data_IF_446895361599
#
_entry.id   IF_446895361599
#
_cell.length_a   1.000
_cell.length_b   1.000
_cell.length_c   1.000
_cell.angle_alpha   90.00
_cell.angle_beta   90.00
_cell.angle_gamma   90.00
#
_symmetry.space_group_name_H-M   'P 1'
#
loop_
_entity.id
_entity.type
_entity.pdbx_description
1 polymer ?
#
# COMPACT_ATOMS: atom_id res chain seq x y z
N UNK A 1 3.84 12.60 9.72
CA UNK A 1 2.29 11.93 9.34
C UNK A 1 1.03 12.79 9.56
N UNK A 2 0.59 13.02 8.03
CA UNK A 2 -0.31 13.78 7.96
C UNK A 2 -1.84 13.70 9.19
N UNK A 3 -2.50 14.37 9.30
CA UNK A 3 -3.12 14.65 9.93
C UNK A 3 -4.70 13.47 10.06
N UNK A 4 -4.26 12.98 8.62
CA UNK A 4 -5.02 12.10 7.72
C UNK A 4 -4.66 10.61 7.16
N UNK A 5 -3.31 10.33 7.68
CA UNK A 5 -2.71 9.50 6.89
C UNK A 5 -3.05 8.08 7.75
N UNK A 6 -3.75 6.46 7.17
CA UNK A 6 -3.87 5.88 8.20
C UNK A 6 -3.16 4.19 7.22
N UNK A 7 -2.49 3.50 8.02
CA UNK A 7 -1.94 2.02 7.75
C UNK A 7 -2.79 0.87 7.68
N UNK A 8 -3.31 0.48 6.69
CA UNK A 8 -4.06 -0.34 6.18
C UNK A 8 -3.56 -1.57 5.20
N UNK A 9 -3.53 -2.96 6.25
CA UNK A 9 -2.99 -4.31 5.44
C UNK A 9 -3.92 -4.63 4.03
N UNK A 10 -3.22 -5.14 3.48
CA UNK A 10 -3.20 -5.49 2.50
C UNK A 10 -3.62 -7.32 2.28
N UNK A 11 -4.75 -8.13 1.81
CA UNK A 11 -4.78 -8.85 1.75
C UNK A 11 -4.96 -9.91 0.34
N UNK A 12 -5.12 -11.04 0.08
CA UNK A 12 -5.23 -11.95 -0.97
C UNK A 12 -3.65 -11.85 -1.62
N UNK A 13 -2.31 -11.54 -1.10
CA UNK A 13 -1.22 -11.38 -1.85
C UNK A 13 -0.76 -12.89 -2.38
N UNK A 14 -1.30 -14.15 -1.72
CA UNK A 14 -0.62 -15.12 -2.17
C UNK A 14 -1.39 -15.89 -3.60
N UNK A 15 -2.20 -15.01 -4.14
CA UNK A 15 -3.15 -16.14 -5.12
C UNK A 15 -2.64 -15.30 -6.45
N UNK A 16 -2.87 -15.99 -7.25
CA UNK A 16 -2.64 -15.46 -8.72
C UNK A 16 -3.59 -14.60 -9.41
N UNK A 17 -3.40 -13.62 -10.40
CA UNK A 17 -4.19 -12.56 -10.72
C UNK A 17 -4.38 -13.78 -12.41
N UNK A 18 -5.81 -13.05 -12.41
CA UNK A 18 -6.64 -14.15 -13.66
C UNK A 18 -5.26 -13.73 -14.93
N UNK A 19 -4.66 -12.59 -15.23
CA UNK A 19 -4.51 -11.95 -15.92
C UNK A 19 -2.52 -12.83 -16.21
N UNK A 20 -2.44 -14.19 -15.28
CA UNK A 20 -1.32 -14.43 -15.16
C UNK A 20 -0.36 -13.84 -14.51
N UNK A 21 -0.51 -12.46 -14.21
CA UNK A 21 0.53 -12.26 -13.27
C UNK A 21 0.56 -12.62 -12.00
N UNK A 22 2.13 -12.72 -11.67
CA UNK A 22 2.21 -12.98 -10.18
C UNK A 22 2.48 -11.56 -9.16
N UNK A 23 1.54 -11.50 -7.99
CA UNK A 23 1.03 -11.05 -7.00
C UNK A 23 2.50 -11.04 -6.38
N UNK A 24 2.95 -12.04 -5.79
CA UNK A 24 3.99 -12.10 -5.00
C UNK A 24 5.40 -11.77 -5.76
N UNK A 25 5.82 -12.01 -6.83
CA UNK A 25 6.94 -11.50 -7.92
C UNK A 25 6.84 -9.77 -7.75
N UNK A 26 5.42 -9.40 -8.08
CA UNK A 26 5.66 -7.73 -7.91
C UNK A 26 5.54 -7.12 -6.84
N UNK A 27 5.28 -8.00 -5.36
CA UNK A 27 5.65 -7.42 -4.37
C UNK A 27 6.86 -7.43 -4.12
N UNK A 28 7.77 -8.36 -4.69
CA UNK A 28 9.12 -8.51 -4.08
C UNK A 28 9.77 -6.92 -5.09
N UNK A 29 9.19 -6.33 -5.81
CA UNK A 29 9.93 -5.21 -6.81
C UNK A 29 9.15 -3.88 -5.72
N UNK A 30 8.19 -4.54 -5.21
CA UNK A 30 7.71 -2.97 -4.45
C UNK A 30 8.35 -2.30 -3.21
N UNK A 31 8.53 -1.08 -3.71
CA UNK A 31 9.27 -0.56 -2.11
C UNK A 31 8.93 0.71 -1.40
N UNK A 32 9.04 0.55 -0.25
CA UNK A 32 8.52 1.81 0.62
C UNK A 32 8.23 3.30 -0.21
N UNK A 33 7.13 3.65 0.12
CA UNK A 33 7.16 4.96 -0.88
C UNK A 33 6.67 4.88 -1.83
N UNK A 34 6.45 4.11 -2.90
CA UNK A 34 6.23 3.75 -4.35
C UNK A 34 4.49 4.29 -4.73
N UNK A 35 3.67 4.92 -5.24
CA UNK A 35 2.60 5.30 -5.10
C UNK A 35 1.50 3.46 -5.63
N UNK A 36 0.39 3.66 -5.46
CA UNK A 36 -0.30 2.67 -5.24
C UNK A 36 -2.14 2.86 -5.66
N UNK A 37 -2.24 2.36 -6.96
CA UNK A 37 -3.73 2.88 -7.24
C UNK A 37 -4.89 2.07 -6.76
N UNK A 38 -5.98 2.95 -6.39
CA UNK A 38 -6.62 2.16 -5.43
C UNK A 38 -8.03 1.90 -6.57
N UNK A 39 -8.96 0.61 -6.48
CA UNK A 39 -10.05 0.64 -7.80
C UNK A 39 -10.83 -0.16 -6.97
N UNK A 40 -12.19 0.40 -7.16
CA UNK A 40 -13.32 -0.13 -7.17
C UNK A 40 -13.57 -1.31 -7.87
N UNK A 41 -13.95 -2.34 -7.85
CA UNK A 41 -14.99 -2.99 -8.05
C UNK A 41 -15.72 -3.70 -7.89
N UNK A 42 -16.84 -3.30 -7.92
CA UNK A 42 -18.44 -3.33 -7.44
C UNK A 42 -18.93 -4.58 -7.76
N UNK A 43 -18.72 -5.38 -9.36
CA UNK A 43 -18.78 -6.57 -9.51
C UNK A 43 -18.35 -7.31 -9.48
N UNK A 44 -17.14 -7.51 -8.85
CA UNK A 44 -16.32 -8.70 -7.69
C UNK A 44 -17.18 -9.64 -7.51
N UNK A 45 -17.09 -10.94 -8.25
CA UNK A 45 -17.58 -11.93 -8.40
C UNK A 45 -17.76 -12.60 -6.28
N UNK A 46 -16.72 -12.55 -5.36
CA UNK A 46 -16.64 -12.41 -4.01
C UNK A 46 -16.72 -11.65 -2.82
N UNK A 47 -16.72 -10.11 -3.47
CA UNK A 47 -17.20 -9.05 -2.52
C UNK A 47 -17.27 -7.88 -3.15
N UNK A 48 -18.84 -7.45 -3.46
CA UNK A 48 -18.65 -5.77 -4.18
C UNK A 48 -18.30 -4.64 -3.84
N UNK A 49 -17.57 -4.97 -2.37
CA UNK A 49 -17.01 -3.75 -1.67
C UNK A 49 -15.38 -3.70 -1.88
N UNK A 50 -14.79 -4.86 -3.07
CA UNK A 50 -13.81 -4.94 -2.85
C UNK A 50 -13.35 -3.62 -4.14
N UNK A 51 -11.72 -3.22 -2.99
CA UNK A 51 -11.19 -2.29 -3.44
C UNK A 51 -9.49 -3.04 -3.95
N UNK A 52 -9.27 -3.15 -5.19
CA UNK A 52 -8.34 -3.87 -5.49
C UNK A 52 -6.61 -2.15 -4.90
N UNK A 53 -5.62 -2.97 -4.84
CA UNK A 53 -4.42 -2.62 -4.69
C UNK A 53 -3.65 -2.86 -5.86
N UNK A 54 -2.98 -1.95 -6.80
CA UNK A 54 -2.56 -2.15 -7.86
C UNK A 54 -1.04 -1.12 -7.65
N UNK A 55 -0.16 -1.37 -8.33
CA UNK A 55 1.21 -1.39 -7.90
C UNK A 55 1.60 0.09 -9.36
N UNK A 56 2.59 0.35 -8.81
CA UNK A 56 2.78 1.59 -10.15
C UNK A 56 2.73 1.27 -11.28
N UNK A 57 3.67 -0.59 -11.78
CA UNK A 57 3.80 -1.10 -12.38
C UNK A 57 2.04 -1.52 -13.45
N UNK A 58 1.00 -1.20 -12.85
CA UNK A 58 -0.34 -1.87 -13.12
C UNK A 58 -0.76 -3.26 -12.71
N UNK A 59 0.04 -3.81 -12.14
CA UNK A 59 -0.21 -5.30 -11.62
C UNK A 59 -0.82 -4.98 -10.33
N UNK A 60 -2.28 -6.10 -9.77
CA UNK A 60 -3.25 -6.07 -8.92
C UNK A 60 -1.77 -6.70 -7.14
N UNK A 61 -1.79 -6.41 -6.71
CA UNK A 61 -0.91 -7.32 -5.72
C UNK A 61 -2.17 -7.17 -4.39
N UNK A 62 -3.12 -7.18 -4.47
CA UNK A 62 -4.26 -7.54 -3.50
C UNK A 62 -5.21 -6.48 -3.31
N UNK A 63 -6.07 -6.59 -2.41
CA UNK A 63 -7.22 -5.84 -2.19
C UNK A 63 -7.45 -5.64 -0.57
N UNK A 64 -7.86 -4.26 -0.50
CA UNK A 64 -7.99 -3.75 0.86
C UNK A 64 -8.96 -4.87 1.68
N UNK A 65 -8.02 -4.70 2.94
CA UNK A 65 -9.18 -5.90 4.28
C UNK A 65 -10.50 -5.82 3.61
N UNK A 66 -11.50 -6.57 4.34
CA UNK A 66 -12.60 -6.57 4.51
C UNK A 66 -13.21 -5.16 5.43
N UNK A 67 -12.32 -5.11 6.37
CA UNK A 67 -12.56 -4.42 7.98
C UNK A 67 -12.51 -2.87 7.34
N UNK A 68 -12.10 -2.73 6.65
CA UNK A 68 -11.70 -1.35 5.78
C UNK A 68 -12.05 -1.17 4.42
N UNK A 69 -12.29 -2.01 3.74
CA UNK A 69 -13.02 -2.14 2.25
C UNK A 69 -14.17 -1.39 2.36
N UNK A 70 -15.09 -1.38 3.06
CA UNK A 70 -16.57 -0.47 2.76
C UNK A 70 -15.98 1.38 3.36
N UNK A 71 -15.16 1.53 4.01
CA UNK A 71 -15.29 2.59 4.60
C UNK A 71 -13.86 3.55 3.17
N UNK A 72 -13.31 2.75 2.65
CA UNK A 72 -12.25 3.10 1.83
C UNK A 72 -13.08 3.66 0.51
N UNK A 73 -13.53 2.21 -0.13
CA UNK A 73 -14.45 2.06 -1.01
C UNK A 73 -15.51 3.10 -0.94
N UNK A 74 -16.08 3.22 0.13
CA UNK A 74 -17.20 4.64 0.28
C UNK A 74 -16.55 6.14 -0.27
N UNK A 75 -15.29 6.23 0.22
CA UNK A 75 -14.54 7.20 0.53
C UNK A 75 -14.44 7.84 -1.35
N UNK A 76 -13.68 6.41 -1.73
CA UNK A 76 -13.46 6.59 -3.28
C UNK A 76 -15.07 7.23 -4.07
N UNK A 77 -15.80 6.14 -4.01
CA UNK A 77 -17.39 5.94 -4.64
C UNK A 77 -17.74 7.37 -4.38
N UNK A 78 -17.64 8.12 -3.28
CA UNK A 78 -17.63 10.05 -3.07
C UNK A 78 -16.96 10.89 -3.39
N UNK A 79 -15.78 10.15 -4.44
CA UNK A 79 -14.83 11.05 -5.13
C UNK A 79 -14.17 11.87 -4.30
N UNK A 80 -14.02 11.27 -2.83
CA UNK A 80 -12.66 11.97 -2.18
C UNK A 80 -11.04 11.80 -2.73
N UNK A 81 -10.26 12.72 -2.68
CA UNK A 81 -9.04 12.00 -2.94
C UNK A 81 -8.39 11.60 -2.22
N UNK A 82 -8.34 10.07 -2.49
CA UNK A 82 -7.44 8.68 -1.63
C UNK A 82 -6.15 8.70 -2.16
N UNK A 83 -5.10 9.40 -1.55
CA UNK A 83 -4.14 8.84 -2.29
C UNK A 83 -3.44 7.83 -1.53
N UNK A 84 -2.71 6.84 -2.27
CA UNK A 84 -2.03 5.86 -1.43
C UNK A 84 -0.51 5.33 -1.65
N UNK A 85 0.61 5.12 -0.84
CA UNK A 85 1.79 4.73 -1.41
C UNK A 85 1.97 3.11 -0.07
N UNK A 86 2.99 2.34 -1.05
CA UNK A 86 3.22 1.43 -0.25
C UNK A 86 4.06 1.95 1.47
N UNK A 87 3.82 1.56 1.96
CA UNK A 87 4.30 1.64 3.42
C UNK A 87 5.58 1.13 3.69
N UNK A 88 4.99 -0.71 4.19
CA UNK A 88 5.98 -1.43 4.39
C UNK A 88 5.53 -3.02 3.69
N UNK A 89 6.27 -3.39 2.96
CA UNK A 89 6.08 -5.18 2.86
C UNK A 89 7.03 -5.95 3.75
N UNK A 90 6.20 -6.78 3.71
CA UNK A 90 6.76 -7.78 4.95
C UNK A 90 6.74 -9.35 4.43
N UNK A 91 7.41 -10.03 4.94
CA UNK A 91 8.67 -11.26 4.34
C UNK A 91 9.56 -11.32 4.01
N UNK A 92 10.13 -9.55 3.35
CA UNK A 92 11.31 -9.79 2.83
C UNK A 92 12.73 -10.31 3.11
N UNK A 93 12.39 -10.29 4.57
CA UNK A 93 14.04 -10.76 4.83
C UNK A 93 13.76 -12.54 5.53
N UNK A 94 12.70 -13.17 5.02
CA UNK A 94 12.57 -14.71 5.21
C UNK A 94 12.38 -15.41 4.04
N UNK A 95 13.41 -16.43 3.78
CA UNK A 95 13.56 -17.10 2.51
C UNK A 95 12.52 -17.82 2.38
N UNK A 96 11.56 -17.99 1.67
CA UNK A 96 10.24 -18.51 0.80
C UNK A 96 9.15 -18.42 2.18
N UNK A 97 9.12 -17.25 2.56
CA UNK A 97 7.87 -16.34 3.48
C UNK A 97 7.10 -15.82 1.71
N UNK A 98 5.39 -16.08 2.04
CA UNK A 98 4.85 -15.56 1.56
C UNK A 98 4.78 -13.90 1.76
N UNK A 99 4.75 -12.80 1.04
CA UNK A 99 4.84 -11.30 1.13
C UNK A 99 2.86 -11.04 1.11
N UNK A 100 3.53 -9.86 2.32
CA UNK A 100 2.57 -9.10 2.45
C UNK A 100 2.93 -7.86 2.02
N UNK A 101 1.80 -6.65 2.21
CA UNK A 101 2.04 -5.11 2.20
C UNK A 101 1.16 -4.40 3.00
N UNK A 102 1.58 -3.76 3.56
CA UNK A 102 0.71 -2.87 4.23
C UNK A 102 0.97 -1.39 3.33
N UNK A 103 -0.47 -0.37 2.79
CA UNK A 103 -0.34 0.75 2.81
C UNK A 103 -0.39 1.82 3.95
N UNK A 104 0.13 3.12 3.24
CA UNK A 104 -0.50 4.42 3.69
C UNK A 104 -1.39 4.57 3.02
N UNK A 105 -2.30 5.09 3.58
CA UNK A 105 -3.66 5.83 2.98
C UNK A 105 -3.66 7.15 3.50
N UNK A 106 -3.67 8.23 2.88
CA UNK A 106 -4.16 9.81 2.76
C UNK A 106 -6.11 9.79 2.47
N UNK A 107 -6.68 10.05 2.95
CA UNK A 107 -8.52 10.66 2.52
C UNK A 107 -8.38 12.02 2.27
N UNK A 108 -7.49 12.70 2.71
CA UNK A 108 -7.83 14.09 2.46
C UNK A 108 -7.18 15.17 0.83
N UNK A 109 -6.64 14.23 0.00
CA UNK A 109 -5.91 14.52 -0.95
C UNK A 109 -4.50 15.11 -0.91
N UNK A 110 -4.03 15.11 0.61
CA UNK A 110 -2.43 14.98 0.87
C UNK A 110 -1.47 13.81 0.37
N UNK A 111 -0.44 14.06 0.34
CA UNK A 111 0.31 13.13 0.22
C UNK A 111 0.70 11.97 1.20
N UNK A 112 0.92 10.77 1.21
CA UNK A 112 0.66 9.90 2.31
C UNK A 112 2.52 10.15 2.84
N UNK A 113 2.39 10.16 3.84
CA UNK A 113 3.81 10.25 4.63
C UNK A 113 4.53 9.10 5.02
N UNK A 114 5.59 8.24 4.57
CA UNK A 114 6.03 7.59 5.11
C UNK A 114 6.54 7.59 6.60
N UNK A 115 5.84 7.29 7.99
CA UNK A 115 5.86 7.67 9.09
C UNK A 115 7.99 7.13 9.35
N UNK A 116 8.63 8.12 9.66
CA UNK A 116 9.93 7.86 10.18
C UNK A 116 11.11 8.51 8.77
N UNK A 117 10.47 8.48 7.74
CA UNK A 117 10.93 9.36 6.93
C UNK A 117 11.97 10.60 7.42
N UNK A 118 11.50 11.44 8.41
CA UNK A 118 11.66 12.62 9.11
C UNK A 118 13.09 11.92 10.14
N UNK A 119 12.79 11.36 10.97
CA UNK A 119 13.65 10.45 11.78
C UNK A 119 15.07 9.91 11.30
N UNK A 120 14.83 9.35 10.16
CA UNK A 120 15.95 8.67 9.46
C UNK A 120 17.02 10.20 8.52
N UNK A 121 16.19 10.90 7.92
CA UNK A 121 17.13 11.96 7.70
C UNK A 121 17.83 12.92 8.89
N UNK A 122 17.44 13.30 9.74
CA UNK A 122 17.95 14.02 10.69
C UNK A 122 18.74 12.91 11.37
N UNK A 123 18.62 11.44 11.66
CA UNK A 123 19.57 10.72 12.27
C UNK A 123 20.81 10.74 11.24
N UNK A 124 20.47 10.23 9.93
CA UNK A 124 21.92 10.32 8.62
C UNK A 124 22.22 11.66 8.70
N UNK A 125 21.98 13.10 9.35
CA UNK A 125 22.70 14.45 9.01
C UNK A 125 23.19 14.13 10.11
N UNK A 126 22.61 13.81 11.66
CA UNK A 126 23.37 13.90 12.73
C UNK A 126 24.88 12.63 12.42
N UNK A 127 24.39 11.67 12.18
CA UNK A 127 25.24 11.03 12.04
C UNK A 127 26.78 11.82 11.18
N UNK A 128 26.64 12.10 9.82
CA UNK A 128 27.66 12.89 8.79
C UNK A 128 28.00 14.03 9.44
N UNK A 129 27.50 14.86 10.63
CA UNK A 129 27.71 16.05 11.49
C UNK A 129 28.96 15.75 12.43
N UNK A 130 28.73 14.15 12.96
CA UNK A 130 29.45 13.77 14.05
C UNK A 130 30.68 13.34 13.53
N UNK A 131 30.80 12.58 12.63
CA UNK A 131 31.67 11.71 11.07
C UNK A 131 33.10 12.71 10.52
N UNK A 132 32.41 14.40 10.99
CA UNK A 132 33.18 15.51 10.48
C UNK A 132 33.73 16.16 10.97
#
# INVERSE_FOLDING_TARGET
MGWNDFKLPVVGCRYQNDDGTSRQDELRRCQPGEPIDLFREPDNPHDERAVAVVSARGVCVGYISRNYNGWIGSKIDRGYDVRAIVGKVRGLNFSGAELDVVLVINMDGDEPELAGAEHRAWAEQVVRSLAA
#
